data_IF_094396556075
#
_entry.id   IF_094396556075
#
_cell.length_a   1.000
_cell.length_b   1.000
_cell.length_c   1.000
_cell.angle_alpha   90.00
_cell.angle_beta   90.00
_cell.angle_gamma   90.00
#
_symmetry.space_group_name_H-M   'P 1'
#
loop_
_entity.id
_entity.type
_entity.pdbx_description
1 polymer ?
#
# COMPACT_ATOMS: atom_id res chain seq x y z
N UNK A 1 -35.96 8.23 54.72
CA UNK A 1 -36.46 7.18 54.97
C UNK A 1 -36.72 5.98 53.57
N UNK A 2 -35.01 5.64 53.86
CA UNK A 2 -33.98 4.27 54.35
C UNK A 2 -34.53 2.90 54.21
N UNK A 3 -33.93 2.03 54.28
CA UNK A 3 -32.58 1.89 54.33
C UNK A 3 -32.21 0.23 53.11
N UNK A 4 -31.78 -0.49 52.67
CA UNK A 4 -29.93 0.01 52.37
C UNK A 4 -29.81 -0.62 50.64
N UNK A 5 -28.39 -0.69 50.59
CA UNK A 5 -27.91 -1.40 49.42
C UNK A 5 -28.18 -2.61 49.30
N UNK A 6 -27.88 -3.35 47.95
CA UNK A 6 -27.61 -4.62 47.63
C UNK A 6 -26.35 -4.73 46.64
N UNK A 7 -25.36 -5.13 47.20
CA UNK A 7 -24.12 -4.82 46.56
C UNK A 7 -23.83 -6.18 46.02
N UNK A 8 -23.56 -6.89 44.46
CA UNK A 8 -23.39 -8.47 44.46
C UNK A 8 -22.15 -7.92 42.75
N UNK A 9 -21.19 -7.86 43.54
CA UNK A 9 -19.66 -7.98 42.46
C UNK A 9 -19.85 -9.21 41.66
N UNK A 10 -20.53 -9.19 40.22
CA UNK A 10 -20.40 -10.63 39.14
C UNK A 10 -19.20 -10.01 38.34
N UNK A 11 -17.84 -10.04 38.92
CA UNK A 11 -16.71 -10.54 37.91
C UNK A 11 -16.87 -11.12 37.26
N UNK A 12 -16.93 -10.46 35.62
CA UNK A 12 -17.06 -11.44 34.52
C UNK A 12 -15.44 -10.92 33.47
N UNK A 13 -14.21 -11.65 34.17
CA UNK A 13 -13.04 -11.55 33.87
C UNK A 13 -12.79 -12.07 32.02
N UNK A 14 -12.28 -10.77 31.37
CA UNK A 14 -11.88 -11.35 30.28
C UNK A 14 -12.61 -11.92 29.30
N UNK A 15 -13.39 -11.26 28.70
CA UNK A 15 -13.83 -11.79 26.94
C UNK A 15 -12.56 -11.25 26.43
N UNK A 16 -11.75 -11.62 25.69
CA UNK A 16 -10.21 -11.23 25.07
C UNK A 16 -10.77 -10.98 23.99
N UNK A 17 -10.90 -9.39 23.60
CA UNK A 17 -10.74 -8.93 22.15
C UNK A 17 -9.99 -9.35 21.48
N UNK A 18 -9.77 -9.94 20.86
CA UNK A 18 -8.72 -10.81 19.98
C UNK A 18 -8.64 -9.95 19.13
N UNK A 19 -7.72 -8.64 19.24
CA UNK A 19 -7.20 -7.87 18.16
C UNK A 19 -6.57 -8.65 17.42
N UNK A 20 -7.16 -9.02 15.23
CA UNK A 20 -6.36 -9.59 14.63
C UNK A 20 -4.97 -9.31 14.20
N UNK A 21 -4.38 -8.80 15.12
CA UNK A 21 -3.10 -8.03 15.16
C UNK A 21 -1.87 -8.94 14.52
N UNK A 22 -2.71 -10.30 13.12
CA UNK A 22 -1.31 -10.74 12.83
C UNK A 22 -1.50 -10.07 11.26
N UNK A 23 -2.51 -9.80 11.15
CA UNK A 23 -2.37 -9.60 9.05
C UNK A 23 -1.85 -7.91 9.44
N UNK A 24 -1.43 -7.30 10.22
CA UNK A 24 -0.63 -6.20 10.14
C UNK A 24 0.85 -6.55 10.70
N UNK A 25 1.32 -7.51 11.10
CA UNK A 25 2.57 -7.89 11.42
C UNK A 25 3.58 -8.34 10.10
N UNK A 26 3.29 -8.97 8.81
CA UNK A 26 3.91 -8.85 7.95
C UNK A 26 4.24 -8.27 6.62
N UNK A 27 3.54 -6.26 6.99
CA UNK A 27 3.46 -5.68 6.69
C UNK A 27 4.43 -4.46 7.41
N UNK A 28 5.90 -4.10 6.20
CA UNK A 28 6.83 -3.90 6.67
C UNK A 28 6.57 -2.07 6.79
N UNK A 29 6.05 -1.64 5.68
CA UNK A 29 6.49 -0.33 4.63
C UNK A 29 3.98 -0.34 4.22
N UNK A 30 3.50 0.85 4.46
CA UNK A 30 2.66 1.32 3.70
C UNK A 30 2.77 2.56 3.46
N UNK A 31 1.85 3.14 1.89
CA UNK A 31 1.90 4.06 1.05
C UNK A 31 0.87 4.41 0.90
N UNK A 32 -0.16 4.94 1.46
CA UNK A 32 -1.42 5.65 1.16
C UNK A 32 -1.72 6.97 0.19
N UNK A 33 -1.57 7.10 -1.20
CA UNK A 33 -1.64 8.14 -1.88
C UNK A 33 -3.16 8.75 -2.42
N UNK A 34 -3.93 9.46 -1.74
CA UNK A 34 -5.31 9.91 -2.51
C UNK A 34 -5.04 10.66 -3.69
N UNK A 35 -6.46 10.40 -4.66
CA UNK A 35 -6.24 10.73 -5.67
C UNK A 35 -7.65 10.88 -6.28
N UNK A 36 -8.60 11.91 -5.64
CA UNK A 36 -9.69 12.33 -5.73
C UNK A 36 -10.77 11.00 -5.44
N UNK A 37 -11.06 10.11 -6.96
CA UNK A 37 -11.96 9.01 -6.68
C UNK A 37 -11.21 7.98 -6.46
N UNK A 38 -10.15 8.07 -6.52
CA UNK A 38 -9.21 6.70 -6.18
C UNK A 38 -8.03 6.80 -5.02
N UNK A 39 -7.76 5.85 -4.32
CA UNK A 39 -6.60 5.87 -3.46
C UNK A 39 -5.59 4.54 -3.82
N UNK A 40 -4.51 4.87 -4.10
CA UNK A 40 -3.19 3.89 -4.40
C UNK A 40 -2.74 3.38 -2.60
N UNK A 41 -2.33 2.47 -2.42
CA UNK A 41 -1.63 1.72 -1.30
C UNK A 41 -0.20 1.23 -2.39
N UNK A 42 0.91 1.87 -1.42
CA UNK A 42 1.70 0.98 -1.79
C UNK A 42 2.20 0.21 -0.41
N UNK A 43 2.01 -1.04 -0.40
CA UNK A 43 2.56 -1.86 1.02
C UNK A 43 3.55 -3.39 0.35
N UNK A 44 4.39 -3.39 0.99
CA UNK A 44 6.04 -3.99 1.19
C UNK A 44 5.27 -5.17 2.47
N UNK A 45 5.29 -6.24 2.14
CA UNK A 45 5.05 -7.15 2.40
C UNK A 45 6.31 -8.50 3.05
N UNK A 46 6.63 -9.03 4.00
CA UNK A 46 7.34 -10.26 3.57
C UNK A 46 6.84 -11.39 3.17
N UNK A 47 7.48 -12.08 2.77
CA UNK A 47 6.76 -13.95 2.34
C UNK A 47 6.31 -14.90 3.51
N UNK A 48 5.71 -15.95 3.01
CA UNK A 48 5.54 -16.50 4.37
C UNK A 48 6.66 -17.21 5.13
N UNK A 49 7.97 -17.46 4.33
CA UNK A 49 9.64 -17.94 4.92
C UNK A 49 10.28 -16.40 5.35
N UNK A 50 9.76 -15.20 5.55
CA UNK A 50 10.00 -13.75 6.42
C UNK A 50 11.37 -13.61 5.84
N UNK A 51 11.93 -14.76 4.69
CA UNK A 51 13.40 -14.21 3.79
C UNK A 51 13.39 -13.40 2.61
N UNK A 52 12.44 -12.87 2.46
CA UNK A 52 11.92 -12.07 0.76
C UNK A 52 10.86 -11.11 1.04
N UNK A 53 10.81 -10.19 0.34
CA UNK A 53 9.66 -9.08 0.17
C UNK A 53 8.82 -9.05 -0.82
N UNK A 54 7.90 -8.84 -1.02
CA UNK A 54 6.92 -8.41 -2.26
C UNK A 54 6.22 -7.05 -2.23
N UNK A 55 6.03 -6.52 -3.36
CA UNK A 55 4.95 -5.17 -3.08
C UNK A 55 3.51 -5.62 -3.36
N UNK A 56 2.52 -5.22 -2.73
CA UNK A 56 1.18 -4.91 -3.19
C UNK A 56 0.70 -3.59 -3.47
N UNK A 57 0.81 -3.46 -4.71
CA UNK A 57 -0.40 -2.11 -5.57
C UNK A 57 -1.64 -2.34 -5.86
N UNK A 58 -2.35 -1.59 -4.38
CA UNK A 58 -4.04 -1.76 -4.53
C UNK A 58 -4.44 -0.26 -5.07
N UNK A 59 -4.91 -0.23 -5.76
CA UNK A 59 -5.75 0.64 -6.83
C UNK A 59 -7.10 0.58 -5.84
N UNK A 60 -7.65 1.17 -4.96
CA UNK A 60 -9.49 1.78 -4.15
C UNK A 60 -9.83 2.86 -5.18
N UNK A 61 -10.89 2.47 -5.92
CA UNK A 61 -11.92 3.28 -6.53
C UNK A 61 -13.10 3.26 -5.94
N UNK A 62 -13.45 4.44 -5.73
CA UNK A 62 -15.30 4.95 -5.06
C UNK A 62 -15.59 4.72 -6.52
N UNK A 63 -16.96 3.55 -6.51
CA UNK A 63 -17.81 3.36 -7.75
C UNK A 63 -18.84 3.53 -7.27
N UNK A 64 -19.44 3.96 -5.41
CA UNK A 64 -20.49 4.73 -5.54
C UNK A 64 -20.55 5.27 -4.23
N UNK A 65 -21.86 5.73 -3.25
CA UNK A 65 -21.15 6.87 -2.16
C UNK A 65 -20.59 5.72 -0.90
N UNK A 66 -20.98 4.28 -1.32
CA UNK A 66 -20.17 3.21 -0.12
C UNK A 66 -19.84 2.11 -0.38
N UNK A 67 -19.67 2.56 -1.81
CA UNK A 67 -18.94 1.31 -2.49
C UNK A 67 -17.47 1.19 -2.94
N UNK A 68 -16.58 0.30 -2.81
CA UNK A 68 -15.82 0.49 -3.34
C UNK A 68 -14.99 -0.94 -4.10
N UNK A 69 -14.30 -0.40 -5.62
CA UNK A 69 -13.96 -1.86 -6.17
C UNK A 69 -12.37 -1.63 -6.32
N UNK A 70 -11.76 -2.45 -5.68
CA UNK A 70 -10.32 -2.76 -5.43
C UNK A 70 -9.52 -3.39 -6.14
N UNK A 71 -8.46 -3.09 -7.71
CA UNK A 71 -7.78 -3.87 -8.31
C UNK A 71 -6.47 -3.91 -7.20
N UNK A 72 -5.89 -5.13 -7.91
CA UNK A 72 -4.25 -5.29 -6.69
C UNK A 72 -3.44 -5.82 -8.12
N UNK A 73 -2.47 -5.55 -7.78
CA UNK A 73 -1.07 -6.07 -8.41
C UNK A 73 0.23 -6.51 -7.69
N UNK A 74 0.35 -7.31 -7.60
CA UNK A 74 1.47 -8.41 -6.84
C UNK A 74 2.82 -7.74 -7.43
N UNK A 75 4.03 -7.69 -7.06
CA UNK A 75 5.53 -7.41 -7.68
C UNK A 75 5.82 -8.58 -6.71
N UNK A 76 6.85 -9.35 -7.23
CA UNK A 76 8.11 -10.07 -6.86
C UNK A 76 9.22 -9.51 -6.71
N UNK A 77 10.00 -9.50 -5.25
CA UNK A 77 11.28 -9.54 -5.35
C UNK A 77 12.25 -9.55 -7.27
N UNK A 78 11.65 -10.81 -7.46
CA UNK A 78 12.88 -11.34 -8.99
C UNK A 78 12.65 -9.96 -10.02
N UNK A 79 11.53 -9.39 -9.83
CA UNK A 79 10.67 -8.48 -10.97
C UNK A 79 10.94 -7.02 -10.40
N UNK A 80 11.11 -6.69 -9.75
CA UNK A 80 11.35 -5.10 -9.12
C UNK A 80 11.85 -4.67 -9.84
N UNK A 81 13.05 -4.92 -10.68
CA UNK A 81 13.98 -3.83 -11.51
C UNK A 81 12.83 -3.57 -13.10
N UNK A 82 12.62 -4.77 -13.28
CA UNK A 82 11.93 -5.13 -14.69
C UNK A 82 10.55 -4.04 -14.43
N UNK A 83 9.80 -4.55 -13.39
CA UNK A 83 9.10 -3.22 -13.08
C UNK A 83 9.22 -2.05 -13.24
N UNK A 84 9.69 -2.48 -12.11
CA UNK A 84 10.33 -0.22 -11.96
C UNK A 84 10.36 0.58 -13.20
N UNK A 85 11.60 -0.43 -14.09
CA UNK A 85 11.77 0.18 -15.28
C UNK A 85 10.72 -0.15 -15.91
N UNK A 86 9.43 -0.43 -16.54
CA UNK A 86 8.50 -0.01 -17.45
C UNK A 86 7.77 0.72 -16.68
N UNK A 87 7.72 0.83 -15.74
CA UNK A 87 6.58 2.06 -15.33
C UNK A 87 7.17 3.35 -15.55
N UNK A 88 8.48 3.78 -15.03
CA UNK A 88 9.65 5.09 -15.47
C UNK A 88 9.38 5.22 -16.94
N UNK A 89 9.91 4.28 -17.68
CA UNK A 89 10.09 4.55 -19.26
C UNK A 89 8.26 4.78 -19.73
N UNK A 90 7.04 4.53 -19.39
CA UNK A 90 5.91 4.52 -19.62
C UNK A 90 5.31 6.62 -18.76
N UNK A 91 6.11 6.85 -17.71
CA UNK A 91 5.44 8.13 -16.93
C UNK A 91 6.37 8.96 -18.46
N UNK A 92 7.98 8.72 -18.82
CA UNK A 92 8.42 9.45 -19.26
C UNK A 92 7.60 9.45 -20.59
N UNK A 93 7.08 8.86 -21.37
CA UNK A 93 6.80 9.03 -22.91
C UNK A 93 5.18 10.28 -22.53
N UNK A 94 4.34 9.83 -21.44
CA UNK A 94 3.44 10.35 -20.78
C UNK A 94 4.48 12.25 -20.85
N UNK A 95 5.08 12.18 -19.54
CA UNK A 95 5.76 13.38 -19.55
C UNK A 95 6.13 13.75 -20.65
N UNK A 96 7.13 12.87 -21.75
CA UNK A 96 7.98 14.23 -22.70
C UNK A 96 7.05 13.76 -23.80
N UNK A 97 6.17 13.19 -24.64
CA UNK A 97 5.52 13.06 -26.04
C UNK A 97 3.75 13.25 -26.06
N UNK A 98 3.29 12.68 -24.57
CA UNK A 98 2.25 12.74 -24.86
C UNK A 98 1.34 14.31 -24.14
N UNK A 99 2.13 14.70 -22.92
CA UNK A 99 1.53 16.16 -21.95
C UNK A 99 2.82 17.04 -21.82
N UNK A 100 3.58 17.28 -23.12
CA UNK A 100 5.24 18.32 -22.63
C UNK A 100 4.82 19.05 -21.80
N UNK A 101 3.44 19.95 -21.41
CA UNK A 101 3.10 21.53 -20.83
C UNK A 101 2.12 21.20 -19.87
N UNK A 102 2.62 19.97 -19.78
CA UNK A 102 1.66 19.49 -18.49
C UNK A 102 3.34 19.72 -16.83
N UNK A 103 2.78 20.75 -15.84
CA UNK A 103 3.76 20.45 -14.77
C UNK A 103 3.36 19.45 -13.69
N UNK A 104 3.97 17.97 -13.84
CA UNK A 104 4.19 17.28 -12.71
C UNK A 104 4.69 17.62 -11.77
N UNK A 105 4.18 18.43 -10.60
CA UNK A 105 4.47 18.84 -9.46
C UNK A 105 5.03 17.84 -8.26
N UNK A 106 6.09 17.68 -7.86
CA UNK A 106 6.50 16.96 -7.06
C UNK A 106 7.17 15.51 -7.71
N UNK A 107 7.19 15.66 -9.20
CA UNK A 107 8.36 14.60 -9.91
C UNK A 107 9.44 13.95 -9.29
N UNK A 108 10.23 13.44 -8.52
CA UNK A 108 11.28 12.82 -8.29
C UNK A 108 12.32 12.96 -9.32
N UNK A 109 13.27 14.07 -9.05
CA UNK A 109 14.88 13.70 -9.99
C UNK A 109 15.06 12.57 -9.50
N UNK A 110 15.11 11.28 -10.37
CA UNK A 110 15.27 9.71 -10.68
C UNK A 110 16.85 10.00 -11.15
N UNK A 111 17.79 9.82 -10.41
CA UNK A 111 19.27 9.94 -11.08
C UNK A 111 19.28 8.61 -10.97
N UNK A 112 18.66 7.71 -11.83
CA UNK A 112 19.26 6.65 -12.68
C UNK A 112 20.75 6.21 -12.86
N UNK A 113 21.22 5.38 -12.08
CA UNK A 113 22.93 4.85 -12.43
C UNK A 113 22.61 4.85 -14.19
N UNK A 114 23.57 5.37 -14.87
CA UNK A 114 23.97 5.10 -16.41
C UNK A 114 23.48 3.97 -17.09
N UNK A 115 23.16 3.39 -17.46
CA UNK A 115 22.47 1.83 -18.15
C UNK A 115 24.16 1.39 -18.54
N UNK A 116 24.34 0.10 -17.94
CA UNK A 116 25.63 -0.88 -18.40
C UNK A 116 25.00 -1.06 -19.86
N UNK A 117 24.86 -0.55 -20.61
CA UNK A 117 24.56 -1.13 -22.08
C UNK A 117 25.18 -2.09 -22.46
N UNK A 118 24.93 -3.56 -22.96
CA UNK A 118 24.61 -4.36 -23.23
C UNK A 118 25.95 -4.77 -24.00
N UNK A 119 27.17 -5.08 -23.43
CA UNK A 119 28.40 -5.30 -24.10
C UNK A 119 28.70 -6.24 -25.43
N UNK A 120 28.10 -6.68 -26.13
CA UNK A 120 28.10 -7.81 -27.28
C UNK A 120 28.25 -7.55 -28.22
#
# INVERSE_FOLDING_TARGET
>A
MNDDYGHDSGDWEGAPHSGSGSRYRDEVFSRRVPAGRRTYFFDVKATRSGEDFFIVITESKRVGEHRHEKHKIFVYKEDFTKFMKGLYEAMEDVRTERLPDYEFYGYPSVDFPPRDDDST
#
